data_IF_080552939836
#
_entry.id   IF_080552939836
#
_cell.length_a   1.000
_cell.length_b   1.000
_cell.length_c   1.000
_cell.angle_alpha   90.00
_cell.angle_beta   90.00
_cell.angle_gamma   90.00
#
_symmetry.space_group_name_H-M   'P 1'
#
loop_
_entity.id
_entity.type
_entity.pdbx_description
1 polymer ?
#
# COMPACT_ATOMS: atom_id res chain seq x y z
N UNK A 1 -17.82 2.29 3.20
CA UNK A 1 -17.00 0.93 3.60
C UNK A 1 -15.51 0.47 3.39
N UNK A 2 -14.91 -0.11 4.71
CA UNK A 2 -13.55 -0.61 4.36
C UNK A 2 -13.25 -1.29 3.56
N UNK A 3 -12.17 -0.66 2.25
CA UNK A 3 -11.95 -1.30 1.12
C UNK A 3 -10.85 -2.31 1.63
N UNK A 4 -10.95 -3.44 0.81
CA UNK A 4 -10.12 -5.25 1.60
C UNK A 4 -8.70 -4.60 0.68
N UNK A 5 -7.44 -4.62 1.49
CA UNK A 5 -6.17 -3.96 1.19
C UNK A 5 -5.45 -5.36 1.64
N UNK A 6 -4.46 -6.35 0.28
CA UNK A 6 -3.77 -7.38 0.75
C UNK A 6 -2.43 -6.53 0.70
N UNK A 7 -2.01 -5.64 1.78
CA UNK A 7 -0.80 -4.80 1.62
C UNK A 7 0.03 -3.71 2.74
N UNK A 8 0.12 -2.93 2.06
CA UNK A 8 0.66 -1.79 3.73
C UNK A 8 -0.71 -1.24 3.97
N UNK A 9 -1.02 -0.54 5.31
CA UNK A 9 -2.13 0.25 5.48
C UNK A 9 -1.15 1.09 6.44
N UNK A 10 -1.18 2.40 6.58
CA UNK A 10 -0.17 3.43 7.50
C UNK A 10 -1.77 4.61 8.42
N UNK A 11 -2.47 3.30 8.74
CA UNK A 11 -3.93 4.38 9.44
C UNK A 11 -3.66 4.56 10.30
N UNK A 12 -2.28 4.18 11.20
CA UNK A 12 -2.13 4.60 12.99
C UNK A 12 -2.42 6.34 13.42
N UNK A 13 -2.95 6.55 13.78
CA UNK A 13 -2.73 7.97 14.08
C UNK A 13 -1.73 8.03 15.29
N UNK A 14 -0.86 9.30 15.63
CA UNK A 14 -0.15 8.94 16.60
C UNK A 14 -0.83 9.64 18.23
N UNK A 15 -1.34 8.91 19.12
CA UNK A 15 -0.81 9.68 20.39
C UNK A 15 0.07 10.26 21.21
N UNK A 16 -0.02 11.51 21.27
CA UNK A 16 0.39 12.89 22.12
C UNK A 16 0.31 12.49 23.79
N UNK A 17 1.12 12.12 24.40
CA UNK A 17 1.40 11.92 26.10
C UNK A 17 1.39 13.33 26.52
N UNK A 18 0.91 14.01 27.73
CA UNK A 18 1.12 15.01 28.56
C UNK A 18 0.50 16.30 28.17
N UNK A 19 -0.66 15.98 27.07
CA UNK A 19 -1.30 17.11 26.85
C UNK A 19 -2.71 17.00 28.08
N UNK A 20 -2.69 18.07 29.40
CA UNK A 20 -3.87 18.18 29.89
C UNK A 20 -5.12 18.72 29.24
N UNK A 21 -4.60 19.44 28.03
CA UNK A 21 -5.79 20.16 27.54
C UNK A 21 -6.11 20.09 25.42
N UNK A 22 -7.03 19.23 25.38
CA UNK A 22 -7.22 19.29 24.34
C UNK A 22 -7.16 20.21 23.33
N UNK A 23 -7.96 21.39 24.13
CA UNK A 23 -8.39 22.63 22.86
C UNK A 23 -6.29 23.04 22.91
N UNK A 24 -5.46 22.64 22.29
CA UNK A 24 -4.26 23.46 21.57
C UNK A 24 -4.70 24.25 20.54
N UNK A 25 -5.09 25.72 20.44
CA UNK A 25 -5.34 25.93 19.45
C UNK A 25 -3.76 26.77 18.76
N UNK A 26 -3.80 25.33 17.66
CA UNK A 26 -3.19 25.26 17.02
C UNK A 26 -3.20 26.78 15.57
N UNK A 27 -4.07 27.58 16.02
CA UNK A 27 -4.95 28.24 14.68
C UNK A 27 -3.77 29.46 14.91
N UNK A 28 -2.77 30.00 15.61
CA UNK A 28 -1.43 30.82 15.38
C UNK A 28 -0.37 30.59 15.14
N UNK A 29 -0.25 29.90 13.65
CA UNK A 29 0.42 30.24 12.66
C UNK A 29 1.75 30.38 12.86
N UNK A 30 2.16 29.58 13.63
CA UNK A 30 4.32 29.20 13.96
C UNK A 30 4.12 27.52 14.46
N UNK A 31 4.10 26.61 13.03
CA UNK A 31 4.64 25.57 12.90
C UNK A 31 6.55 25.49 12.99
N UNK A 32 6.93 25.30 13.56
CA UNK A 32 8.86 25.33 13.57
C UNK A 32 8.82 24.10 13.72
N UNK A 33 9.70 23.17 12.87
CA UNK A 33 10.47 21.88 13.13
C UNK A 33 11.74 22.85 13.48
N UNK A 34 12.10 22.16 14.97
CA UNK A 34 13.21 22.38 15.23
C UNK A 34 14.00 21.20 15.63
N UNK A 35 15.73 21.51 15.59
CA UNK A 35 16.31 20.38 15.49
C UNK A 35 17.27 20.40 17.14
N UNK A 36 17.21 19.26 17.19
CA UNK A 36 18.45 19.63 19.09
C UNK A 36 19.49 19.50 18.64
N UNK A 37 20.71 20.16 19.02
CA UNK A 37 21.95 20.13 19.07
C UNK A 37 22.83 21.63 18.68
N UNK A 38 23.77 21.82 19.07
CA UNK A 38 25.01 22.86 18.30
C UNK A 38 25.23 22.39 16.70
N UNK A 39 24.98 23.28 15.54
CA UNK A 39 25.10 23.01 14.72
C UNK A 39 23.92 21.99 13.95
N UNK A 40 23.06 21.23 14.75
CA UNK A 40 22.24 20.24 14.56
C UNK A 40 21.85 20.29 13.24
N UNK A 41 22.25 19.58 11.90
CA UNK A 41 21.27 19.50 10.83
C UNK A 41 19.95 18.28 10.69
N UNK A 42 19.15 18.89 10.27
CA UNK A 42 18.19 17.64 9.60
C UNK A 42 18.77 16.81 8.93
N UNK A 43 18.94 15.79 8.70
CA UNK A 43 19.46 14.52 8.23
C UNK A 43 18.30 14.90 7.01
N UNK A 44 19.30 14.98 5.94
CA UNK A 44 18.50 15.91 4.62
C UNK A 44 17.40 14.64 4.04
N UNK A 45 17.92 13.70 3.82
CA UNK A 45 17.01 12.60 3.62
C UNK A 45 15.65 12.49 4.24
N UNK A 46 15.77 12.82 5.28
CA UNK A 46 14.78 12.26 6.74
C UNK A 46 14.34 13.12 6.96
N UNK A 47 14.55 14.65 6.31
CA UNK A 47 13.53 16.07 5.78
C UNK A 47 12.88 15.78 4.44
N UNK A 48 12.98 14.97 3.81
CA UNK A 48 12.62 14.88 2.45
C UNK A 48 11.46 13.51 2.59
N UNK A 49 11.91 13.12 3.44
CA UNK A 49 10.60 11.60 3.62
C UNK A 49 9.80 12.24 4.75
N UNK A 50 10.35 13.17 5.54
CA UNK A 50 8.83 13.73 6.01
C UNK A 50 7.58 14.94 5.24
N UNK A 51 8.85 15.39 4.21
CA UNK A 51 7.57 16.23 3.18
C UNK A 51 6.80 15.59 2.50
N UNK A 52 7.54 14.07 2.23
CA UNK A 52 6.91 13.53 1.48
C UNK A 52 5.49 12.93 1.93
N UNK A 53 5.63 12.01 3.44
CA UNK A 53 4.54 12.32 4.10
C UNK A 53 3.53 13.25 4.34
N UNK A 54 3.74 14.14 4.70
CA UNK A 54 2.78 15.28 4.37
C UNK A 54 2.04 15.14 3.74
N UNK A 55 3.16 15.55 1.98
CA UNK A 55 2.16 15.69 1.07
C UNK A 55 1.05 14.39 0.87
N UNK A 56 1.52 12.98 0.99
CA UNK A 56 0.52 12.13 0.90
C UNK A 56 -0.75 11.97 1.48
N UNK A 57 -0.39 12.95 3.23
CA UNK A 57 -1.79 12.66 4.06
C UNK A 57 -2.02 13.94 3.79
N UNK A 58 -1.81 15.32 3.44
CA UNK A 58 -2.40 16.47 3.74
C UNK A 58 -3.53 16.73 2.30
N UNK A 59 -2.76 16.20 1.05
CA UNK A 59 -3.47 16.34 0.03
C UNK A 59 -4.22 14.93 -0.35
N UNK A 60 -4.62 13.80 0.39
CA UNK A 60 -5.21 13.35 0.13
C UNK A 60 -6.29 12.94 1.87
N UNK A 61 -7.51 12.45 1.17
CA UNK A 61 -8.71 11.64 2.43
C UNK A 61 -8.71 10.55 2.44
N UNK A 62 -7.84 9.89 1.95
CA UNK A 62 -7.16 8.30 2.38
C UNK A 62 -6.08 8.42 2.78
N UNK A 63 -5.92 7.36 3.78
CA UNK A 63 -4.74 6.56 4.42
C UNK A 63 -4.06 6.21 3.67
N UNK A 64 -2.24 6.48 3.42
CA UNK A 64 -1.45 6.01 2.61
C UNK A 64 -1.31 4.46 2.68
N UNK A 65 -1.86 3.90 1.52
CA UNK A 65 -1.91 2.47 1.38
C UNK A 65 -1.68 1.83 0.01
N UNK A 66 -1.56 0.24 -0.06
CA UNK A 66 -0.89 -0.21 -1.05
C UNK A 66 -1.30 -1.63 -0.89
N UNK A 67 -2.37 -1.86 -2.17
CA UNK A 67 -2.27 -4.05 -2.28
C UNK A 67 -1.86 -4.28 -3.64
N UNK A 68 -1.33 -5.33 -3.85
CA UNK A 68 -0.79 -6.36 -4.70
C UNK A 68 -1.63 -7.41 -4.66
N UNK A 69 -2.54 -7.55 -5.99
CA UNK A 69 -3.66 -7.82 -6.41
C UNK A 69 -3.76 -8.57 -7.68
N UNK A 70 -3.92 -10.29 -7.53
CA UNK A 70 -3.55 -11.37 -8.66
C UNK A 70 -5.05 -11.08 -9.35
N UNK A 71 -4.35 -10.96 -11.11
CA UNK A 71 -5.05 -10.26 -12.46
C UNK A 71 -6.17 -11.59 -12.48
N UNK A 72 -5.86 -13.04 -12.41
CA UNK A 72 -6.53 -14.46 -12.91
C UNK A 72 -5.58 -15.37 -12.94
N UNK A 73 -6.15 -16.49 -13.47
CA UNK A 73 -5.79 -17.85 -13.16
C UNK A 73 -4.36 -17.68 -14.75
N UNK A 74 -3.42 -18.20 -14.55
CA UNK A 74 -2.30 -18.12 -15.81
C UNK A 74 -1.77 -17.18 -16.32
N UNK A 75 -1.69 -15.72 -15.20
CA UNK A 75 -1.42 -14.67 -15.72
C UNK A 75 -0.28 -14.85 -14.50
N UNK A 76 1.10 -14.39 -15.16
CA UNK A 76 2.35 -14.20 -14.67
C UNK A 76 3.09 -12.81 -13.96
N UNK A 77 1.73 -12.03 -14.01
CA UNK A 77 1.78 -10.70 -13.43
C UNK A 77 0.27 -10.90 -12.05
N UNK A 78 0.57 -9.63 -10.69
CA UNK A 78 -0.14 -8.91 -10.16
C UNK A 78 -0.60 -7.79 -10.38
N UNK A 79 -1.55 -7.20 -10.34
CA UNK A 79 -1.80 -5.74 -9.95
C UNK A 79 -1.31 -5.27 -8.86
N UNK A 80 -0.73 -3.47 -8.71
CA UNK A 80 -0.20 -2.85 -8.06
C UNK A 80 -1.42 -1.95 -7.67
N UNK A 81 -2.11 -1.94 -6.43
CA UNK A 81 -3.01 -0.80 -6.24
C UNK A 81 -2.24 0.12 -5.27
N UNK A 82 -2.38 1.57 -5.38
CA UNK A 82 -2.24 2.43 -4.56
C UNK A 82 -2.82 2.88 -4.11
N UNK A 83 -3.09 3.54 -2.71
CA UNK A 83 -4.54 3.78 -2.07
C UNK A 83 -4.09 5.07 -1.62
N UNK A 84 -4.84 6.50 -1.26
CA UNK A 84 -4.32 7.56 -1.21
C UNK A 84 -3.46 8.43 -2.36
N UNK A 85 -2.48 9.10 -1.72
CA UNK A 85 -1.80 10.01 -2.73
C UNK A 85 -0.21 9.58 -2.57
N UNK A 86 0.18 8.55 -2.56
CA UNK A 86 1.38 7.22 -2.48
C UNK A 86 1.97 7.21 -4.02
N UNK A 87 1.27 6.82 -5.02
CA UNK A 87 1.25 6.63 -6.14
C UNK A 87 2.64 7.72 -6.66
N UNK A 88 3.72 7.13 -7.37
CA UNK A 88 5.12 7.89 -7.67
C UNK A 88 5.55 8.89 -6.82
N UNK A 89 5.70 8.32 -5.17
CA UNK A 89 6.51 8.44 -4.02
C UNK A 89 7.38 7.42 -4.10
N UNK A 90 8.35 7.87 -2.90
CA UNK A 90 9.38 7.14 -2.04
C UNK A 90 8.53 6.33 -1.69
N UNK A 91 7.33 6.76 -0.79
CA UNK A 91 6.62 6.11 0.13
C UNK A 91 5.83 4.88 -0.43
N UNK A 92 5.29 5.21 -1.51
CA UNK A 92 4.58 4.30 -2.80
C UNK A 92 5.72 3.21 -2.85
N UNK A 93 6.94 3.50 -3.19
CA UNK A 93 7.92 2.47 -3.07
C UNK A 93 8.50 1.40 -1.99
N UNK A 94 8.62 2.10 -1.14
CA UNK A 94 9.00 1.63 0.33
C UNK A 94 7.51 0.48 0.73
N UNK A 95 6.04 1.08 0.44
CA UNK A 95 5.36 0.26 0.72
C UNK A 95 4.90 -1.10 -0.25
N UNK A 96 5.21 -0.96 -1.25
CA UNK A 96 5.05 -2.00 -2.10
C UNK A 96 6.36 -3.12 -1.93
N UNK A 97 7.59 -2.54 -2.01
CA UNK A 97 8.43 -3.32 -1.60
C UNK A 97 8.46 -4.19 -0.49
N UNK A 98 8.15 -3.74 0.52
CA UNK A 98 7.89 -4.51 1.69
C UNK A 98 6.88 -5.24 1.74
N UNK A 99 5.61 -5.10 0.80
CA UNK A 99 4.80 -5.86 1.01
C UNK A 99 5.10 -7.08 -0.25
N UNK A 100 5.35 -6.93 -1.34
CA UNK A 100 5.39 -8.10 -2.07
C UNK A 100 7.29 -8.87 -1.51
N UNK A 101 8.45 -7.88 -0.47
CA UNK A 101 9.07 -9.42 -0.06
C UNK A 101 8.54 -10.21 0.95
N UNK A 102 7.44 -9.49 2.20
CA UNK A 102 6.81 -10.11 2.96
C UNK A 102 6.52 -11.76 1.98
N UNK A 103 5.43 -11.26 1.17
CA UNK A 103 4.25 -12.07 0.00
C UNK A 103 5.64 -13.14 -0.41
N UNK A 104 6.78 -13.06 -0.67
CA UNK A 104 7.84 -13.79 -1.11
C UNK A 104 8.26 -14.84 -0.14
N UNK A 105 8.44 -14.12 1.29
CA UNK A 105 8.55 -15.05 2.47
C UNK A 105 7.45 -15.87 2.70
N UNK A 106 6.22 -15.53 2.56
CA UNK A 106 4.92 -16.28 3.23
C UNK A 106 4.82 -17.16 2.32
N UNK A 107 4.88 -16.69 0.69
CA UNK A 107 4.76 -17.86 -0.90
C UNK A 107 6.05 -19.18 -0.24
N UNK A 108 7.23 -18.24 0.16
CA UNK A 108 8.41 -19.51 0.26
C UNK A 108 9.13 -19.25 -1.15
N UNK A 109 9.18 -18.40 -1.96
CA UNK A 109 10.02 -18.14 -3.50
C UNK A 109 11.44 -17.56 -2.78
N UNK A 110 11.09 -16.75 -1.92
CA UNK A 110 12.54 -15.94 -0.69
C UNK A 110 12.48 -16.38 0.56
N UNK A 111 13.77 -16.36 1.18
CA UNK A 111 13.08 -16.80 2.35
C UNK A 111 14.49 -15.70 3.34
N UNK A 112 14.00 -14.76 4.19
CA UNK A 112 15.51 -14.13 5.24
C UNK A 112 16.07 -15.15 5.52
N UNK A 113 17.53 -14.68 6.01
CA UNK A 113 18.35 -15.13 6.71
C UNK A 113 18.36 -15.29 8.31
N UNK A 114 17.28 -15.52 8.66
CA UNK A 114 16.83 -15.23 9.98
C UNK A 114 16.34 -16.57 10.73
N UNK A 115 17.57 -17.16 11.63
CA UNK A 115 16.95 -17.99 12.60
C UNK A 115 15.27 -18.72 13.13
N UNK A 116 14.79 -19.61 12.50
CA UNK A 116 13.36 -20.09 13.00
C UNK A 116 12.82 -19.58 12.01
N UNK A 117 12.95 -18.84 11.34
CA UNK A 117 12.00 -18.45 10.26
C UNK A 117 11.91 -19.98 9.48
N UNK A 118 10.47 -19.50 8.86
CA UNK A 118 9.66 -20.66 8.35
C UNK A 118 8.38 -20.15 7.17
N UNK A 119 8.29 -20.65 5.89
CA UNK A 119 7.54 -19.70 5.15
C UNK A 119 5.97 -20.49 5.42
N UNK A 120 5.08 -19.71 5.10
CA UNK A 120 3.42 -20.25 5.79
C UNK A 120 3.11 -21.99 5.22
N UNK A 121 4.21 -22.55 3.89
CA UNK A 121 4.11 -23.99 3.92
C UNK A 121 5.29 -24.70 4.87
N UNK A 122 5.65 -24.20 5.71
CA UNK A 122 6.66 -24.56 6.64
C UNK A 122 5.61 -24.92 7.92
N UNK A 123 4.72 -24.14 8.46
CA UNK A 123 3.97 -24.00 9.40
C UNK A 123 3.00 -25.15 9.37
N UNK A 124 2.25 -24.76 7.83
CA UNK A 124 1.37 -25.92 7.01
C UNK A 124 1.78 -27.55 7.61
N UNK A 125 2.70 -27.79 8.05
CA UNK A 125 3.51 -29.47 8.02
C UNK A 125 2.79 -29.75 9.84
N UNK A 126 2.70 -28.64 10.28
CA UNK A 126 2.51 -28.77 12.12
C UNK A 126 1.26 -28.95 11.95
N UNK A 127 0.16 -27.83 11.03
CA UNK A 127 -0.82 -27.29 11.97
C UNK A 127 -1.85 -28.43 10.58
N UNK A 128 -1.99 -28.47 9.81
CA UNK A 128 -2.36 -29.22 8.49
C UNK A 128 -2.22 -28.41 7.18
N UNK A 129 -2.89 -28.65 5.98
CA UNK A 129 -3.16 -27.95 5.15
C UNK A 129 -4.83 -26.44 5.27
N UNK A 130 -3.80 -25.41 4.90
CA UNK A 130 -4.93 -24.85 5.04
C UNK A 130 -6.12 -24.78 3.91
N UNK A 131 -7.04 -24.12 4.12
CA UNK A 131 -8.40 -24.28 2.74
C UNK A 131 -7.90 -24.08 1.47
N UNK A 132 -7.66 -25.00 0.46
CA UNK A 132 -7.36 -25.18 -0.57
C UNK A 132 -8.73 -24.15 -1.54
N UNK A 133 -8.06 -23.50 -2.19
CA UNK A 133 -8.81 -22.25 -3.18
C UNK A 133 -9.26 -21.11 -2.30
N UNK A 134 -8.89 -21.13 -1.13
CA UNK A 134 -9.34 -19.48 -0.07
C UNK A 134 -8.08 -19.10 -0.39
N UNK A 135 -8.23 -17.45 -1.02
CA UNK A 135 -7.84 -16.46 -1.19
C UNK A 135 -7.28 -16.12 0.75
N UNK A 136 -6.33 -16.24 0.72
CA UNK A 136 -5.72 -14.84 2.22
C UNK A 136 -4.97 -13.96 1.99
N UNK A 137 -5.16 -13.06 3.13
CA UNK A 137 -4.84 -11.86 2.82
C UNK A 137 -3.85 -11.39 4.27
N UNK A 138 -2.31 -10.96 3.93
CA UNK A 138 -1.19 -10.62 4.61
C UNK A 138 -1.48 -8.53 4.47
N UNK A 139 -1.28 -7.95 5.76
CA UNK A 139 -1.21 -6.02 5.70
C UNK A 139 -0.29 -6.21 6.82
N UNK A 140 0.65 -5.29 6.66
CA UNK A 140 1.42 -4.45 7.12
C UNK A 140 0.43 -3.33 8.21
N UNK A 141 0.38 -3.14 9.04
CA UNK A 141 -0.58 -1.84 9.97
C UNK A 141 0.95 -1.50 11.33
N UNK A 142 0.48 -0.23 11.47
CA UNK A 142 1.95 0.55 12.65
C UNK A 142 0.70 0.49 14.03
N UNK A 143 1.19 0.05 15.32
CA UNK A 143 0.54 0.29 16.15
C UNK A 143 1.01 0.71 17.30
N UNK A 144 0.70 1.52 18.11
CA UNK A 144 0.60 2.20 19.56
C UNK A 144 1.70 3.37 18.92
N UNK A 145 1.68 4.10 17.74
CA UNK A 145 2.51 4.92 17.66
C UNK A 145 2.21 6.08 18.65
N UNK A 146 3.44 6.36 19.23
CA UNK A 146 3.24 7.53 20.09
C UNK A 146 4.43 8.50 20.36
N UNK A 147 4.35 10.08 20.38
CA UNK A 147 5.34 10.79 20.77
C UNK A 147 4.86 10.96 21.92
N UNK A 148 5.79 11.67 22.91
CA UNK A 148 6.11 12.53 24.02
C UNK A 148 6.21 13.63 24.17
N UNK A 149 5.17 15.04 24.80
CA UNK A 149 6.01 16.28 24.39
C UNK A 149 6.93 16.24 25.60
N UNK A 150 8.12 17.25 25.39
CA UNK A 150 9.06 18.07 25.84
C UNK A 150 9.61 19.18 25.52
N UNK A 151 9.11 20.00 26.20
CA UNK A 151 8.64 21.25 26.05
C UNK A 151 7.77 21.48 24.89
N UNK A 152 8.41 22.05 23.47
CA UNK A 152 7.48 22.60 22.24
C UNK A 152 8.45 21.69 21.31
N UNK A 153 8.59 20.63 21.97
CA UNK A 153 8.99 19.71 20.78
C UNK A 153 8.33 17.96 21.27
N UNK A 154 7.77 17.39 19.74
CA UNK A 154 6.75 16.05 19.43
C UNK A 154 8.45 14.99 19.48
N UNK A 155 8.52 14.25 20.74
CA UNK A 155 9.25 13.29 21.07
C UNK A 155 9.13 11.73 20.48
N UNK A 156 9.61 10.99 19.37
CA UNK A 156 9.10 9.65 19.33
C UNK A 156 9.06 8.95 20.94
N UNK A 157 8.34 8.21 21.61
CA UNK A 157 8.27 7.54 22.68
C UNK A 157 8.36 5.85 22.27
N UNK A 158 7.33 5.51 21.66
CA UNK A 158 7.16 4.16 21.50
C UNK A 158 6.09 4.00 20.00
N UNK A 159 6.20 2.50 19.47
CA UNK A 159 5.23 1.94 18.56
C UNK A 159 5.80 1.19 17.72
N UNK A 160 5.38 0.45 17.65
CA UNK A 160 6.03 -1.42 16.11
C UNK A 160 5.15 -1.35 15.58
N UNK A 161 5.35 -1.95 14.01
CA UNK A 161 4.48 -2.23 12.85
C UNK A 161 4.29 -4.08 13.41
N UNK A 162 2.32 -4.07 12.96
CA UNK A 162 1.98 -5.56 13.22
C UNK A 162 2.01 -6.00 11.87
N UNK A 163 2.33 -7.68 11.58
CA UNK A 163 1.70 -8.03 10.62
C UNK A 163 0.04 -8.86 10.57
N UNK A 164 -0.78 -8.20 10.00
CA UNK A 164 -1.91 -9.00 10.23
C UNK A 164 -2.07 -10.28 8.72
N UNK A 165 -3.17 -10.81 9.62
CA UNK A 165 -3.73 -12.03 8.46
C UNK A 165 -5.36 -12.16 8.63
N UNK A 166 -6.01 -12.59 7.41
CA UNK A 166 -7.05 -12.83 7.53
C UNK A 166 -7.44 -14.11 6.14
N UNK A 167 -8.39 -14.57 6.12
CA UNK A 167 -9.46 -15.38 5.04
C UNK A 167 -9.90 -14.53 4.07
N UNK A 168 -9.54 -14.51 2.94
CA UNK A 168 -10.16 -13.51 2.09
C UNK A 168 -11.43 -14.02 1.33
N UNK A 169 -12.89 -14.72 2.18
CA UNK A 169 -13.81 -15.16 1.87
C UNK A 169 -14.99 -14.95 2.94
N UNK A 170 -15.83 -14.29 2.10
CA UNK A 170 -17.22 -14.06 3.16
C UNK A 170 -17.42 -15.50 3.69
N UNK A 171 -17.76 -15.11 5.08
CA UNK A 171 -18.03 -16.02 6.25
C UNK A 171 -17.14 -16.43 7.15
N UNK A 172 -15.92 -16.04 6.47
CA UNK A 172 -14.37 -16.30 7.06
C UNK A 172 -13.81 -15.36 7.76
N UNK A 173 -14.48 -14.01 7.24
CA UNK A 173 -13.83 -12.89 7.68
C UNK A 173 -13.14 -12.67 9.10
N UNK A 174 -12.29 -11.84 9.39
CA UNK A 174 -11.45 -11.67 10.89
C UNK A 174 -10.83 -13.59 11.22
N UNK A 175 -10.94 -14.12 10.40
CA UNK A 175 -9.89 -15.54 11.12
C UNK A 175 -8.87 -15.82 9.94
N UNK A 176 -8.07 -16.57 10.30
CA UNK A 176 -7.26 -17.14 9.63
C UNK A 176 -6.62 -18.33 10.14
N UNK A 177 -5.91 -18.90 9.10
CA UNK A 177 -4.97 -20.14 9.40
C UNK A 177 -3.98 -20.52 10.39
N UNK A 178 -4.22 -21.51 11.54
CA UNK A 178 -3.37 -21.69 12.62
C UNK A 178 -1.41 -21.15 12.10
N UNK A 179 -1.09 -21.46 10.44
CA UNK A 179 -0.91 -21.80 9.46
C UNK A 179 -0.12 -20.11 9.53
N UNK A 180 -0.79 -19.39 8.56
CA UNK A 180 -0.53 -17.80 8.46
C UNK A 180 -0.36 -17.23 9.71
N UNK A 181 -1.31 -17.25 10.84
CA UNK A 181 -1.46 -16.98 11.66
C UNK A 181 -0.02 -16.90 12.22
N UNK A 182 0.60 -17.71 12.46
CA UNK A 182 2.13 -18.58 12.83
C UNK A 182 3.27 -16.97 11.99
N UNK A 183 3.06 -17.40 10.79
CA UNK A 183 3.70 -16.55 10.06
C UNK A 183 3.77 -14.96 10.27
N UNK A 184 2.27 -14.27 10.41
CA UNK A 184 2.37 -13.04 11.16
C UNK A 184 2.67 -12.80 12.70
N UNK A 185 2.55 -13.68 12.90
CA UNK A 185 3.02 -13.47 14.72
C UNK A 185 4.34 -13.34 14.74
N UNK A 186 5.07 -14.68 14.23
CA UNK A 186 6.44 -14.76 13.99
C UNK A 186 7.78 -13.02 13.05
N UNK A 187 6.58 -12.73 12.37
CA UNK A 187 7.06 -11.56 11.75
C UNK A 187 6.83 -10.02 12.59
N UNK A 188 5.81 -10.31 13.57
CA UNK A 188 5.42 -9.31 14.12
C UNK A 188 6.24 -9.21 15.35
N UNK A 189 7.02 -10.24 15.91
CA UNK A 189 7.58 -10.47 17.42
C UNK A 189 9.27 -10.27 16.95
N UNK A 190 9.36 -10.30 15.49
CA UNK A 190 11.00 -10.22 15.06
C UNK A 190 10.64 -8.65 14.42
N UNK A 191 9.78 -8.10 14.05
CA UNK A 191 10.18 -7.01 13.47
C UNK A 191 11.48 -5.97 13.22
N UNK A 192 11.88 -5.59 14.25
CA UNK A 192 12.91 -4.68 14.74
C UNK A 192 14.36 -5.52 14.25
N UNK A 193 14.29 -6.77 14.97
CA UNK A 193 14.79 -7.11 14.17
C UNK A 193 15.82 -8.03 12.85
N UNK A 194 14.44 -7.89 12.19
CA UNK A 194 14.11 -8.39 10.84
C UNK A 194 14.19 -6.65 9.97
N UNK A 195 13.97 -5.18 10.71
CA UNK A 195 14.08 -4.40 9.90
C UNK A 195 15.85 -3.56 10.09
N UNK A 196 16.62 -4.77 10.92
CA UNK A 196 18.12 -4.16 10.90
C UNK A 196 18.53 -4.85 9.94
N UNK A 197 18.31 -5.91 9.60
CA UNK A 197 18.91 -6.75 8.76
C UNK A 197 18.47 -6.21 7.18
N UNK A 198 17.12 -6.24 7.22
CA UNK A 198 16.28 -5.91 5.96
C UNK A 198 16.12 -4.35 5.74
N UNK A 199 17.05 -3.70 5.18
CA UNK A 199 16.52 -1.98 5.20
C UNK A 199 14.98 -1.65 4.49
N UNK A 200 14.28 -2.64 4.08
CA UNK A 200 13.06 -1.93 3.52
C UNK A 200 12.15 -1.92 4.49
N UNK A 201 12.18 -2.66 5.70
CA UNK A 201 11.49 -2.96 6.95
C UNK A 201 11.53 -1.67 7.62
N UNK A 202 12.62 -1.38 8.09
CA UNK A 202 12.93 -0.02 8.50
C UNK A 202 12.95 1.18 7.84
N UNK A 203 12.92 1.30 6.65
CA UNK A 203 12.24 2.37 5.80
C UNK A 203 10.40 2.21 5.90
N UNK A 204 10.27 1.23 5.59
CA UNK A 204 9.04 1.40 6.06
C UNK A 204 8.42 1.77 7.31
N UNK A 205 9.09 1.52 8.55
CA UNK A 205 8.76 1.79 10.30
C UNK A 205 8.95 3.07 10.12
N UNK A 206 10.21 3.58 9.97
CA UNK A 206 10.46 5.33 9.41
C UNK A 206 9.31 6.37 8.79
N UNK A 207 8.52 5.72 7.47
CA UNK A 207 7.63 5.91 7.26
C UNK A 207 5.84 5.96 8.31
N UNK A 208 6.04 4.80 8.45
CA UNK A 208 4.67 4.92 9.56
C UNK A 208 4.92 6.08 10.66
N UNK A 209 6.03 5.93 11.41
CA UNK A 209 6.28 6.93 12.24
C UNK A 209 5.96 8.72 11.44
N UNK A 210 6.53 8.75 10.21
CA UNK A 210 6.32 10.42 9.69
C UNK A 210 4.89 10.73 9.65
N UNK A 211 3.95 8.89 9.05
CA UNK A 211 2.79 9.58 8.72
C UNK A 211 2.15 9.59 9.64
N UNK A 212 2.20 8.59 10.45
CA UNK A 212 1.26 8.83 11.89
C UNK A 212 1.43 10.88 12.78
N UNK A 213 2.48 10.88 12.51
CA UNK A 213 3.33 12.37 12.87
C UNK A 213 1.98 13.54 12.01
N UNK A 214 2.14 12.96 10.28
CA UNK A 214 1.18 14.17 9.54
C UNK A 214 0.31 14.09 9.52
N UNK A 215 -0.33 12.78 10.58
CA UNK A 215 -2.00 12.48 10.38
C UNK A 215 -2.44 13.54 11.92
N UNK A 216 -1.72 13.05 12.69
CA UNK A 216 -1.70 14.34 14.12
C UNK A 216 -1.89 15.71 13.87
N UNK A 217 -0.89 16.25 12.66
CA UNK A 217 -0.75 17.69 12.66
C UNK A 217 -1.97 18.03 11.63
N UNK A 218 -2.35 17.39 10.80
CA UNK A 218 -3.50 17.49 9.61
C UNK A 218 -4.95 17.20 10.91
N UNK A 219 -5.01 16.14 11.67
CA UNK A 219 -6.18 16.35 12.75
C UNK A 219 -6.14 17.24 13.59
N UNK A 220 -5.36 17.88 13.72
CA UNK A 220 -5.28 19.23 14.54
C UNK A 220 -5.25 20.67 14.06
N UNK A 221 -5.53 20.36 13.01
CA UNK A 221 -5.77 21.69 11.94
C UNK A 221 -4.39 22.82 11.42
N UNK A 222 -3.03 21.97 11.60
CA UNK A 222 -2.43 22.36 11.37
C UNK A 222 -2.17 22.95 10.07
N UNK A 223 -1.84 24.35 9.85
CA UNK A 223 -1.92 24.39 8.27
C UNK A 223 -0.53 24.84 7.68
N UNK A 224 -0.41 23.55 7.15
CA UNK A 224 1.09 23.42 6.38
C UNK A 224 0.74 23.38 5.00
N UNK A 225 0.08 24.79 3.95
CA UNK A 225 -0.75 24.17 3.13
C UNK A 225 0.99 25.51 2.31
N UNK A 226 1.58 26.42 3.26
CA UNK A 226 2.23 27.27 2.37
C UNK A 226 3.66 26.61 2.20
N UNK A 227 3.88 25.44 3.39
CA UNK A 227 4.92 24.86 3.49
C UNK A 227 5.21 23.76 2.39
N UNK A 228 4.24 23.09 2.65
CA UNK A 228 3.94 21.96 1.29
C UNK A 228 4.11 22.35 -0.40
N UNK A 229 4.05 23.73 -0.20
CA UNK A 229 4.11 24.58 -1.58
C UNK A 229 4.93 25.27 -1.81
N UNK A 230 6.00 25.86 -0.84
CA UNK A 230 7.43 25.83 -0.77
C UNK A 230 8.51 24.96 -0.80
N UNK A 231 8.10 23.57 -0.62
CA UNK A 231 9.08 22.22 -0.21
C UNK A 231 8.46 21.28 -1.24
N UNK A 232 7.62 21.55 -1.92
CA UNK A 232 7.05 20.24 -3.49
C UNK A 232 8.24 20.08 -3.90
N UNK A 233 9.33 20.68 -4.34
CA UNK A 233 10.51 19.70 -5.31
C UNK A 233 11.14 18.81 -4.02
N UNK A 234 11.17 19.03 -3.36
CA UNK A 234 11.79 18.07 -1.71
C UNK A 234 11.10 16.38 -1.99
N UNK A 235 9.78 16.86 -2.36
CA UNK A 235 8.86 15.48 -2.43
C UNK A 235 9.97 14.17 -2.77
N UNK A 236 10.00 13.35 -2.36
CA UNK A 236 11.01 11.92 -2.89
C UNK A 236 9.86 11.63 -3.74
N UNK A 237 10.12 11.51 -5.13
CA UNK A 237 9.46 10.55 -6.50
C UNK A 237 10.32 9.70 -6.30
N UNK A 238 9.44 8.35 -6.87
CA UNK A 238 9.93 6.97 -7.71
C UNK A 238 9.01 6.73 -8.40
N UNK A 239 9.86 5.73 -9.23
CA UNK A 239 8.45 5.08 -9.90
C UNK A 239 7.27 4.24 -9.48
N UNK A 240 6.33 4.00 -9.46
CA UNK A 240 5.42 3.32 -9.58
C UNK A 240 4.21 2.35 -10.19
N UNK A 241 5.64 1.22 -10.74
CA UNK A 241 4.97 0.04 -11.40
C UNK A 241 3.36 -0.68 -11.16
N UNK A 242 2.67 -0.62 -12.01
CA UNK A 242 1.10 -1.13 -11.85
C UNK A 242 1.55 -2.35 -11.86
N UNK A 243 2.31 -3.11 -12.14
CA UNK A 243 2.64 -4.24 -12.00
C UNK A 243 3.78 -5.34 -11.27
N UNK A 244 3.68 -6.38 -10.44
CA UNK A 244 4.83 -7.14 -9.82
C UNK A 244 4.43 -8.59 -10.47
N UNK A 245 5.59 -9.65 -10.67
CA UNK A 245 5.43 -10.51 -11.02
C UNK A 245 4.86 -11.81 -9.68
N UNK A 246 3.96 -12.21 -10.70
CA UNK A 246 3.19 -13.78 -9.81
C UNK A 246 3.97 -13.91 -8.68
N UNK A 247 3.72 -14.57 -7.45
CA UNK A 247 4.15 -15.26 -6.51
C UNK A 247 3.84 -16.47 -7.10
N UNK A 248 4.51 -17.36 -7.31
CA UNK A 248 4.09 -19.19 -7.02
C UNK A 248 4.67 -20.15 -7.20
N UNK A 249 4.77 -20.81 -6.22
CA UNK A 249 5.41 -22.24 -5.81
C UNK A 249 5.06 -23.39 -5.94
N UNK A 250 5.51 -24.43 -6.14
CA UNK A 250 4.96 -25.90 -5.90
C UNK A 250 5.07 -25.93 -3.95
N UNK A 251 4.24 -26.83 -3.25
CA UNK A 251 4.60 -27.10 -1.83
C UNK A 251 5.75 -27.64 -1.70
N UNK A 252 6.47 -27.63 -0.67
CA UNK A 252 7.84 -28.36 -0.11
C UNK A 252 7.48 -29.46 0.29
N UNK A 253 6.24 -29.78 1.34
CA UNK A 253 5.73 -31.12 1.86
C UNK A 253 4.01 -31.30 1.67
N UNK A 254 3.39 -31.07 0.81
CA UNK A 254 2.07 -31.30 -0.07
C UNK A 254 2.27 -31.45 -1.22
N UNK A 255 2.04 -32.70 -1.69
CA UNK A 255 2.47 -32.89 -3.39
C UNK A 255 1.03 -32.61 -3.91
N UNK A 256 0.87 -31.99 -5.83
CA UNK A 256 0.18 -31.15 -5.90
C UNK A 256 -0.42 -29.98 -5.52
N UNK A 257 0.15 -29.76 -4.32
CA UNK A 257 -0.28 -28.10 -4.10
C UNK A 257 0.27 -27.18 -4.75
N UNK A 258 -0.51 -26.42 -5.22
CA UNK A 258 0.93 -24.74 -5.54
C UNK A 258 0.10 -23.65 -4.57
N UNK A 259 0.94 -23.13 -4.38
CA UNK A 259 0.89 -21.63 -3.22
C UNK A 259 1.19 -20.62 -4.61
N UNK A 260 0.34 -19.61 -3.69
CA UNK A 260 0.01 -18.41 -4.68
C UNK A 260 -0.05 -17.00 -3.75
N UNK A 261 0.76 -15.92 -4.07
CA UNK A 261 -0.15 -14.83 -3.42
C UNK A 261 -1.09 -14.08 -4.14
N UNK A 262 -1.68 -13.29 -3.40
CA UNK A 262 -2.37 -11.92 -3.90
C UNK A 262 -3.88 -11.96 -3.41
N UNK A 263 -4.31 -10.82 -3.03
CA UNK A 263 -5.52 -10.57 -2.91
C UNK A 263 -6.59 -10.50 -3.73
N UNK A 264 -7.91 -10.69 -3.44
CA UNK A 264 -9.14 -11.12 -4.50
C UNK A 264 -9.28 -9.15 -5.52
N UNK A 265 -9.15 -8.90 -6.39
CA UNK A 265 -9.69 -7.63 -6.93
C UNK A 265 -10.67 -7.07 -6.16
N UNK A 266 -10.41 -6.03 -5.45
CA UNK A 266 -12.09 -4.92 -5.60
C UNK A 266 -12.51 -4.47 -7.09
N UNK A 267 -13.68 -4.71 -7.26
CA UNK A 267 -13.99 -3.91 -8.29
C UNK A 267 -14.37 -2.62 -8.46
N UNK A 268 -13.76 -1.70 -7.23
CA UNK A 268 -14.22 -0.28 -7.41
C UNK A 268 -12.72 0.15 -6.91
N UNK A 269 -11.66 0.00 -7.80
CA UNK A 269 -10.12 0.15 -7.57
C UNK A 269 -9.18 1.26 -7.93
N UNK A 270 -8.78 2.06 -8.03
CA UNK A 270 -7.65 2.78 -8.69
C UNK A 270 -6.13 1.93 -8.54
N UNK A 271 -6.25 1.21 -10.18
CA UNK A 271 -5.08 0.85 -10.46
C UNK A 271 -4.09 1.79 -11.56
N UNK A 272 -2.33 1.35 -11.35
CA UNK A 272 -1.71 2.20 -12.35
C UNK A 272 -1.84 1.03 -13.44
N UNK A 273 -2.21 1.82 -14.61
CA UNK A 273 -2.59 1.67 -15.88
C UNK A 273 -1.44 1.67 -16.64
N UNK A 274 0.04 1.31 -16.45
CA UNK A 274 1.00 1.52 -17.55
C UNK A 274 0.90 0.40 -18.44
N UNK A 275 1.73 0.56 -19.30
CA UNK A 275 2.12 -0.42 -20.37
C UNK A 275 1.31 -1.75 -20.13
N UNK A 276 2.52 -2.47 -18.90
CA UNK A 276 2.99 -3.61 -18.57
C UNK A 276 1.50 -4.08 -17.73
N UNK A 277 0.62 -3.12 -17.14
CA UNK A 277 -0.37 -3.84 -16.40
C UNK A 277 -1.79 -3.79 -17.83
N UNK A 278 -1.59 -2.90 -18.51
CA UNK A 278 -2.75 -3.24 -19.71
C UNK A 278 -2.16 -4.23 -20.78
N UNK A 279 -1.10 -4.78 -20.97
CA UNK A 279 -0.50 -6.13 -21.36
C UNK A 279 -0.81 -7.62 -20.53
N UNK A 280 -0.62 -7.02 -18.89
CA UNK A 280 -1.15 -8.74 -18.49
C UNK A 280 -2.76 -8.86 -18.36
N UNK A 281 -3.40 -7.60 -17.94
CA UNK A 281 -4.85 -7.44 -18.35
C UNK A 281 -5.59 -8.39 -19.66
N UNK A 282 -4.70 -7.75 -20.69
CA UNK A 282 -5.10 -8.49 -22.27
C UNK A 282 -4.79 -9.76 -21.97
N UNK A 283 -3.53 -9.85 -21.66
CA UNK A 283 -3.06 -11.92 -21.50
C UNK A 283 -4.63 -12.36 -20.60
N UNK A 284 -5.41 -11.58 -19.65
CA UNK A 284 -6.17 -12.45 -18.63
C UNK A 284 -6.85 -12.56 -19.32
N UNK A 285 -7.24 -11.75 -19.73
CA UNK A 285 -8.70 -11.59 -21.11
C UNK A 285 -8.83 -12.85 -22.29
N UNK A 286 -7.95 -12.83 -22.82
CA UNK A 286 -7.23 -13.87 -23.90
C UNK A 286 -7.73 -15.58 -23.22
N UNK A 287 -7.03 -15.38 -22.14
CA UNK A 287 -6.83 -16.77 -21.56
C UNK A 287 -8.60 -17.06 -20.98
N UNK A 288 -9.22 -16.04 -20.97
CA UNK A 288 -10.39 -16.57 -20.42
C UNK A 288 -11.61 -16.36 -21.74
N UNK A 289 -11.14 -16.67 -23.00
CA UNK A 289 -12.11 -16.84 -24.16
C UNK A 289 -12.71 -15.35 -24.61
N UNK A 290 -12.62 -14.18 -24.17
CA UNK A 290 -13.23 -12.81 -24.55
C UNK A 290 -12.43 -12.44 -25.88
N UNK A 291 -13.48 -12.30 -26.81
CA UNK A 291 -13.46 -12.24 -28.15
C UNK A 291 -14.25 -10.86 -28.10
N UNK A 292 -13.46 -9.85 -27.74
CA UNK A 292 -14.01 -8.30 -28.07
C UNK A 292 -12.63 -7.39 -27.74
N UNK A 293 -12.83 -6.58 -28.71
CA UNK A 293 -11.21 -5.71 -29.06
C UNK A 293 -11.97 -4.50 -27.30
N UNK A 294 -10.45 -4.24 -26.76
CA UNK A 294 -10.56 -3.11 -26.35
C UNK A 294 -10.26 -1.63 -26.94
N UNK A 295 -11.04 -1.35 -28.02
CA UNK A 295 -10.84 -0.47 -28.59
C UNK A 295 -10.97 1.18 -28.44
N UNK A 296 -10.17 1.93 -28.08
CA UNK A 296 -10.45 3.64 -28.13
C UNK A 296 -11.36 3.91 -29.25
N UNK A 297 -12.43 4.23 -29.17
CA UNK A 297 -13.00 5.16 -30.05
C UNK A 297 -13.09 6.64 -30.35
N UNK A 298 -11.99 7.23 -30.98
CA UNK A 298 -11.97 8.16 -31.68
C UNK A 298 -13.42 7.62 -32.53
N UNK A 299 -13.61 9.15 -32.67
CA UNK A 299 -15.15 9.25 -33.59
C UNK A 299 -15.40 8.97 -34.90
N UNK A 300 -16.66 8.44 -35.19
CA UNK A 300 -17.12 8.89 -36.66
C UNK A 300 -19.39 8.94 -36.18
N UNK A 301 -19.68 10.12 -36.88
CA UNK A 301 -21.23 10.25 -36.54
C UNK A 301 -21.56 9.14 -37.79
N UNK A 302 -22.82 8.24 -37.25
CA UNK A 302 -24.10 8.59 -38.51
C UNK A 302 -25.29 8.76 -37.59
N UNK A 303 -26.50 8.67 -38.54
CA UNK A 303 -27.40 9.42 -37.63
C UNK A 303 -28.48 7.82 -37.95
N UNK A 304 -29.61 8.26 -36.86
CA UNK A 304 -30.88 6.90 -37.21
C UNK A 304 -31.22 6.64 -36.25
N UNK A 305 -33.03 6.20 -36.02
CA UNK A 305 -34.07 6.96 -34.73
C UNK A 305 -34.65 5.94 -34.70
N UNK A 306 -34.71 5.60 -33.08
CA UNK A 306 -35.87 4.40 -33.06
C UNK A 306 -35.37 3.10 -32.25
N UNK A 307 -36.11 2.03 -31.67
CA UNK A 307 -37.15 2.47 -30.77
C UNK A 307 -37.03 1.54 -29.13
N UNK A 308 -37.17 1.59 -28.28
CA UNK A 308 -37.76 1.02 -26.70
C UNK A 308 -37.37 -0.45 -27.00
N UNK A 309 -36.92 -0.98 -25.57
CA UNK A 309 -37.34 -0.70 -24.14
C UNK A 309 -36.31 -2.21 -23.31
N UNK A 310 -35.93 -2.16 -21.95
CA UNK A 310 -35.69 -3.44 -20.87
C UNK A 310 -34.54 -4.26 -21.50
N UNK A 311 -33.58 -3.58 -20.42
CA UNK A 311 -32.67 -5.01 -19.92
C UNK A 311 -31.44 -4.72 -19.00
N UNK A 312 -31.05 -4.92 -18.29
CA UNK A 312 -29.96 -4.77 -17.22
C UNK A 312 -29.29 -3.32 -17.27
N UNK A 313 -29.27 -2.66 -16.42
CA UNK A 313 -28.33 -1.46 -16.16
C UNK A 313 -26.43 -2.32 -16.34
N UNK A 314 -25.71 -2.03 -16.96
CA UNK A 314 -23.94 -2.26 -16.84
C UNK A 314 -23.94 -1.01 -16.27
N UNK A 315 -22.71 -0.78 -14.94
CA UNK A 315 -22.64 0.11 -14.57
C UNK A 315 -21.52 0.69 -15.64
N UNK A 316 -21.71 2.13 -15.99
CA UNK A 316 -20.70 2.94 -16.92
C UNK A 316 -19.79 3.64 -16.10
N UNK A 317 -18.56 2.76 -16.75
CA UNK A 317 -17.26 3.85 -16.04
C UNK A 317 -17.17 5.37 -16.40
N UNK A 318 -17.43 5.97 -15.90
CA UNK A 318 -17.19 7.66 -16.47
C UNK A 318 -15.76 7.81 -16.01
N UNK A 319 -15.31 7.85 -16.96
CA UNK A 319 -13.50 8.31 -17.28
C UNK A 319 -13.38 10.07 -17.31
N UNK A 320 -13.27 10.55 -16.23
CA UNK A 320 -12.30 11.70 -16.54
C UNK A 320 -10.97 11.72 -17.50
N UNK A 321 -10.82 12.67 -18.32
CA UNK A 321 -9.50 12.82 -19.53
C UNK A 321 -8.48 12.59 -18.83
N UNK A 322 -7.47 11.89 -19.27
CA UNK A 322 -6.04 11.68 -18.91
C UNK A 322 -5.63 12.96 -18.81
N UNK A 323 -4.47 13.26 -18.09
CA UNK A 323 -3.26 14.08 -18.40
C UNK A 323 -1.93 13.88 -18.64
N UNK A 324 -1.40 13.98 -19.89
CA UNK A 324 -0.26 13.91 -20.51
C UNK A 324 0.93 15.28 -20.16
N UNK A 325 1.76 15.06 -19.38
CA UNK A 325 2.98 15.50 -19.86
C UNK A 325 4.19 14.82 -19.83
N UNK A 326 5.40 15.59 -20.62
CA UNK A 326 6.81 14.71 -20.52
C UNK A 326 7.97 15.91 -19.79
N UNK A 327 8.59 14.59 -18.96
CA UNK A 327 9.87 14.98 -18.33
C UNK A 327 11.08 14.32 -18.64
N UNK A 328 12.29 14.80 -19.28
CA UNK A 328 13.46 14.47 -19.70
C UNK A 328 13.30 13.64 -20.55
N UNK A 329 12.62 13.98 -21.73
CA UNK A 329 12.00 12.74 -22.78
C UNK A 329 11.22 11.33 -22.22
N UNK A 330 10.64 11.50 -21.44
CA UNK A 330 9.84 10.76 -21.21
C UNK A 330 8.52 11.56 -21.11
N UNK A 331 7.43 10.23 -21.45
CA UNK A 331 5.78 10.90 -21.20
C UNK A 331 5.34 10.21 -20.18
N UNK A 332 4.72 10.94 -19.66
CA UNK A 332 3.50 10.76 -18.39
C UNK A 332 2.13 10.52 -18.71
N UNK A 333 1.47 10.04 -17.92
CA UNK A 333 -0.04 9.74 -18.30
C UNK A 333 -0.74 9.61 -16.87
N UNK A 334 -1.04 10.81 -16.22
CA UNK A 334 -2.13 11.10 -15.18
C UNK A 334 -3.37 10.46 -15.40
N UNK A 335 -4.22 9.76 -14.81
CA UNK A 335 -5.20 9.53 -15.18
C UNK A 335 -6.13 10.38 -13.98
N UNK A 336 -6.87 11.11 -14.08
CA UNK A 336 -7.74 12.01 -12.93
C UNK A 336 -8.10 10.65 -12.13
N UNK A 337 -8.11 11.22 -10.71
CA UNK A 337 -8.37 10.62 -9.51
C UNK A 337 -10.26 10.49 -9.90
#
# INVERSE_FOLDING_TARGET
MTDRLGGVMLSGMAEVQGVENPEVQWARGQFALVVEGQNARIHPRLFRKFVTALWCVYYSDQDPGISIDPIGPKVDKHLVRYIGRVVNTDLGRVMREADYTMKKWAVGTERPDYPGFQPVDGWMRHYGPVAIGISRRFWFVPENIRFRRGGDLLLFDSGRMRLLTEYNADGLRGQASPADQRFADFFTQHYQALAEKYPIYKELFEYAQLVALAKYLKQNGVPLHWFLMAHKDLVLTEDSPGTVDQLAKASDYFEGLQIQGGVNLAAEAQYVMDAEAVAALQRAWTAQGGSGTVGGSGGQRTTGTSTADTGSARPAFALSRPVSFAVHGRDYTVLPQ
#
